data_IF_232155983200
#
_entry.id   IF_232155983200
#
_cell.length_a   1.000
_cell.length_b   1.000
_cell.length_c   1.000
_cell.angle_alpha   90.00
_cell.angle_beta   90.00
_cell.angle_gamma   90.00
#
_symmetry.space_group_name_H-M   'P 1'
#
loop_
_entity.id
_entity.type
_entity.pdbx_description
1 polymer ?
#
# COMPACT_ATOMS: atom_id res chain seq x y z
N UNK A 1 8.41 -17.98 -20.15
CA UNK A 1 7.69 -18.58 -18.76
C UNK A 1 6.33 -18.02 -18.23
N UNK A 2 5.64 -18.51 -18.29
CA UNK A 2 4.00 -17.91 -17.75
C UNK A 2 4.07 -17.61 -16.21
N UNK A 3 3.80 -17.07 -15.38
CA UNK A 3 3.30 -17.06 -14.08
C UNK A 3 2.36 -17.92 -13.88
N UNK A 4 2.12 -18.79 -12.78
CA UNK A 4 1.52 -19.37 -12.29
C UNK A 4 0.28 -18.19 -11.85
N UNK A 5 -1.33 -18.42 -11.58
CA UNK A 5 -1.85 -17.42 -11.27
C UNK A 5 -2.05 -16.68 -9.65
N UNK A 6 -1.25 -17.60 -8.83
CA UNK A 6 -1.07 -16.55 -7.60
C UNK A 6 0.34 -15.90 -7.54
N UNK A 7 1.66 -16.11 -8.42
CA UNK A 7 2.20 -15.50 -8.85
C UNK A 7 2.00 -13.85 -9.38
N UNK A 8 0.85 -13.93 -10.50
CA UNK A 8 0.17 -13.14 -11.11
C UNK A 8 -0.51 -11.96 -9.80
N UNK A 9 -1.12 -13.09 -9.08
CA UNK A 9 -1.90 -12.15 -8.05
C UNK A 9 -0.79 -11.33 -6.55
N UNK A 10 0.28 -12.00 -6.67
CA UNK A 10 1.17 -11.26 -6.35
C UNK A 10 1.89 -10.09 -6.45
N UNK A 11 1.96 -10.40 -7.80
CA UNK A 11 2.79 -9.15 -8.77
C UNK A 11 1.58 -7.84 -8.38
N UNK A 12 0.16 -8.27 -8.86
CA UNK A 12 -0.97 -6.95 -9.19
C UNK A 12 -0.95 -7.00 -7.54
N UNK A 13 -0.46 -7.35 -6.48
CA UNK A 13 -0.47 -6.75 -5.18
C UNK A 13 0.54 -6.33 -4.91
N UNK A 14 1.94 -6.24 -5.53
CA UNK A 14 3.14 -5.24 -5.44
C UNK A 14 2.80 -4.10 -6.19
N UNK A 15 1.89 -4.13 -7.04
CA UNK A 15 1.79 -2.74 -7.90
C UNK A 15 0.16 -1.81 -6.99
N UNK A 16 -0.38 -2.25 -6.56
CA UNK A 16 -1.78 -1.60 -6.22
C UNK A 16 -1.30 -1.56 -4.63
N UNK A 17 -0.53 -2.38 -3.89
CA UNK A 17 -0.24 -2.25 -2.56
C UNK A 17 0.33 -0.78 -2.01
N UNK A 18 -0.03 0.08 -0.82
CA UNK A 18 -0.43 1.64 -0.65
C UNK A 18 -1.02 2.56 -1.42
N UNK A 19 -2.02 2.17 -2.46
CA UNK A 19 -2.38 2.69 -3.51
C UNK A 19 -4.13 3.23 -2.85
N UNK A 20 -4.16 2.59 -1.38
CA UNK A 20 -6.03 2.48 -0.83
C UNK A 20 -6.78 1.84 -1.86
N UNK A 21 -8.03 2.26 -1.56
CA UNK A 21 -9.21 2.18 -2.70
C UNK A 21 -9.54 2.81 -3.54
N UNK A 22 -9.34 1.76 -4.93
CA UNK A 22 -9.52 2.21 -6.28
C UNK A 22 -10.37 1.97 -6.71
N UNK A 23 -11.16 2.66 -7.70
CA UNK A 23 -12.06 1.73 -8.82
C UNK A 23 -11.70 0.58 -9.82
N UNK A 24 -11.82 -0.10 -9.85
CA UNK A 24 -11.64 -1.42 -10.11
C UNK A 24 -10.56 -0.99 -12.14
N UNK A 25 -11.65 -0.04 -12.59
CA UNK A 25 -10.60 -0.02 -14.04
C UNK A 25 -9.36 0.85 -13.74
N UNK A 26 -9.87 1.75 -12.75
CA UNK A 26 -8.59 2.44 -12.51
C UNK A 26 -7.10 1.48 -11.97
N UNK A 27 -7.47 0.31 -11.01
CA UNK A 27 -6.32 -0.61 -10.90
C UNK A 27 -6.35 -1.42 -11.53
N UNK A 28 -6.96 -1.93 -12.82
CA UNK A 28 -6.43 -2.60 -13.87
C UNK A 28 -5.77 -1.75 -14.25
N UNK A 29 -6.40 -0.29 -15.16
CA UNK A 29 -5.02 0.73 -15.64
C UNK A 29 -4.09 0.32 -15.46
N UNK A 30 -3.57 1.09 -14.02
CA UNK A 30 -2.34 1.34 -13.11
C UNK A 30 -1.52 -0.21 -13.62
N UNK A 31 -2.15 -1.34 -13.20
CA UNK A 31 -1.13 -2.62 -13.22
C UNK A 31 -0.82 -2.97 -14.95
N UNK A 32 -1.88 -2.65 -15.90
CA UNK A 32 -1.31 -2.31 -17.61
C UNK A 32 -0.15 -1.48 -17.50
N UNK A 33 -0.31 0.02 -17.26
CA UNK A 33 0.86 1.06 -17.34
C UNK A 33 2.35 0.28 -16.49
N UNK A 34 2.07 -0.42 -15.48
CA UNK A 34 3.33 -1.23 -15.03
C UNK A 34 3.62 -1.89 -15.74
N UNK A 35 3.02 -3.29 -16.71
CA UNK A 35 2.99 -3.76 -17.61
C UNK A 35 3.90 -3.17 -18.85
N UNK A 36 3.67 -1.78 -19.35
CA UNK A 36 4.16 -1.55 -20.41
C UNK A 36 5.41 -0.86 -20.01
N UNK A 37 4.95 -0.24 -18.82
CA UNK A 37 6.71 0.25 -18.29
C UNK A 37 7.94 -0.43 -18.18
N UNK A 38 7.55 -1.76 -17.87
CA UNK A 38 8.71 -2.36 -18.15
C UNK A 38 8.60 -3.50 -18.95
N UNK A 39 8.48 -3.01 -20.19
CA UNK A 39 8.14 -3.89 -21.46
C UNK A 39 7.77 -5.35 -21.61
N UNK A 40 6.57 -5.25 -20.19
CA UNK A 40 6.49 -6.87 -20.55
C UNK A 40 4.85 -6.60 -20.92
N UNK A 41 4.43 -5.53 -21.36
CA UNK A 41 2.92 -5.60 -22.45
C UNK A 41 3.72 -4.36 -23.50
N UNK A 42 2.62 -4.26 -24.53
CA UNK A 42 2.56 -3.24 -25.73
C UNK A 42 1.52 -2.37 -25.22
N UNK A 43 2.09 -1.09 -25.43
CA UNK A 43 0.63 -0.02 -25.80
C UNK A 43 -0.83 -0.59 -26.20
N UNK A 44 -1.07 -1.63 -27.11
CA UNK A 44 -2.37 -2.14 -27.55
C UNK A 44 -2.99 -3.00 -26.27
N UNK A 45 -2.05 -3.41 -25.68
CA UNK A 45 -2.67 -3.80 -23.69
C UNK A 45 -3.44 -2.53 -22.96
N UNK A 46 -3.26 -1.28 -22.82
CA UNK A 46 -4.12 -0.53 -22.63
C UNK A 46 -5.33 -0.30 -23.11
N UNK A 47 -5.81 -0.52 -24.47
CA UNK A 47 -7.08 -0.25 -24.84
C UNK A 47 -8.17 -1.32 -23.89
N UNK A 48 -9.17 -0.53 -24.02
CA UNK A 48 -10.52 -0.74 -23.21
C UNK A 48 -10.68 -2.33 -24.20
N UNK A 49 -10.90 -3.76 -23.74
CA UNK A 49 -11.46 -4.76 -23.99
C UNK A 49 -10.48 -5.13 -24.63
N UNK A 50 -9.20 -5.24 -24.50
CA UNK A 50 -8.02 -5.58 -24.61
C UNK A 50 -8.27 -6.97 -23.89
N UNK A 51 -7.23 -8.06 -24.05
CA UNK A 51 -7.40 -9.49 -23.49
C UNK A 51 -6.51 -9.68 -21.98
N UNK A 52 -5.63 -8.68 -22.21
CA UNK A 52 -4.66 -8.09 -21.19
C UNK A 52 -5.86 -7.76 -20.06
N UNK A 53 -6.36 -6.64 -20.12
CA UNK A 53 -7.76 -6.11 -19.12
C UNK A 53 -8.48 -7.00 -18.53
N UNK A 54 -8.93 -7.92 -19.38
CA UNK A 54 -9.47 -9.13 -18.66
C UNK A 54 -9.00 -10.08 -18.18
N UNK A 55 -7.32 -10.86 -18.08
CA UNK A 55 -7.32 -11.25 -17.33
C UNK A 55 -6.82 -10.59 -16.40
N UNK A 56 -6.45 -9.05 -16.18
CA UNK A 56 -6.02 -8.37 -15.23
C UNK A 56 -6.95 -8.67 -14.06
N UNK A 57 -8.33 -8.28 -15.01
CA UNK A 57 -9.90 -8.30 -13.84
C UNK A 57 -9.90 -9.94 -13.03
N UNK A 58 -9.41 -10.77 -14.06
CA UNK A 58 -9.46 -12.30 -13.30
C UNK A 58 -8.62 -12.25 -12.23
N UNK A 59 -7.23 -12.07 -12.52
CA UNK A 59 -6.43 -11.62 -11.21
C UNK A 59 -6.55 -11.11 -10.17
N UNK A 60 -7.52 -9.95 -10.52
CA UNK A 60 -7.94 -8.93 -9.17
C UNK A 60 -9.05 -10.07 -8.38
N UNK A 61 -9.93 -10.74 -8.97
CA UNK A 61 -10.86 -11.20 -8.39
C UNK A 61 -10.22 -12.51 -7.68
N UNK A 62 -9.78 -13.39 -8.44
CA UNK A 62 -8.39 -14.54 -8.03
C UNK A 62 -8.02 -13.98 -6.29
N UNK A 63 -7.45 -12.80 -6.24
CA UNK A 63 -6.51 -11.74 -5.21
C UNK A 63 -7.60 -11.54 -4.57
N UNK A 64 -8.89 -11.21 -4.65
CA UNK A 64 -10.07 -11.42 -3.52
C UNK A 64 -10.06 -12.81 -2.97
N UNK A 65 -9.96 -13.64 -3.58
CA UNK A 65 -10.49 -14.93 -2.94
C UNK A 65 -9.68 -15.53 -2.39
N UNK A 66 -8.47 -15.03 -2.26
CA UNK A 66 -6.68 -15.45 -1.96
C UNK A 66 -6.61 -14.63 -0.83
N UNK A 67 -7.69 -13.74 -0.36
CA UNK A 67 -7.32 -12.65 0.47
C UNK A 67 -6.30 -11.36 0.59
N UNK A 68 -5.72 -11.01 -0.32
CA UNK A 68 -4.53 -10.03 -0.80
C UNK A 68 -5.16 -9.02 -1.36
N UNK A 69 -6.76 -9.01 -1.98
CA UNK A 69 -7.65 -7.74 -1.93
C UNK A 69 -9.08 -7.90 -1.37
N UNK A 70 -9.52 -7.15 -1.15
CA UNK A 70 -10.98 -6.26 -0.88
C UNK A 70 -11.79 -5.58 -1.10
N UNK A 71 -13.15 -5.51 -0.96
CA UNK A 71 -13.79 -4.43 -1.88
C UNK A 71 -14.41 -3.70 -0.71
N UNK A 72 -13.56 -2.25 -0.07
CA UNK A 72 -13.93 -1.24 0.75
C UNK A 72 -15.44 -0.72 0.52
N UNK A 73 -15.40 -0.90 -0.48
CA UNK A 73 -16.79 -0.04 -1.19
C UNK A 73 -16.99 -1.16 -2.40
N UNK A 74 -18.38 -0.71 -2.91
CA UNK A 74 -19.27 -1.64 -4.57
C UNK A 74 -18.45 -1.02 -5.83
N UNK A 75 -17.92 -1.68 -6.60
CA UNK A 75 -17.08 -1.29 -7.22
C UNK A 75 -15.35 -0.77 -7.43
N UNK A 76 -15.26 -0.62 -6.04
CA UNK A 76 -13.93 -0.42 -5.97
C UNK A 76 -13.15 -1.69 -5.15
N UNK A 77 -12.16 -1.91 -5.23
CA UNK A 77 -10.72 -2.91 -5.05
C UNK A 77 -9.30 -2.13 -4.31
N UNK A 78 -9.47 -2.61 -3.10
CA UNK A 78 -8.23 -2.81 -2.47
C UNK A 78 -6.79 -3.28 -2.52
N UNK A 79 -5.64 -3.17 -2.47
CA UNK A 79 -4.81 -4.16 -1.90
C UNK A 79 -4.46 -4.08 -0.32
N UNK A 80 -4.78 -5.32 0.18
CA UNK A 80 -4.64 -5.73 1.67
C UNK A 80 -3.98 -6.07 2.44
N UNK A 81 -2.84 -6.00 3.04
CA UNK A 81 -2.63 -6.70 4.18
C UNK A 81 -2.99 -6.98 5.15
N UNK A 82 -3.79 -7.84 6.16
CA UNK A 82 -4.70 -7.84 7.40
C UNK A 82 -4.06 -7.88 8.63
N UNK A 83 -2.65 -8.47 8.53
CA UNK A 83 -2.30 -8.66 10.03
C UNK A 83 -0.58 -7.69 9.45
N UNK A 84 -0.68 -6.72 10.89
CA UNK A 84 0.65 -6.10 10.94
C UNK A 84 1.86 -6.60 11.01
N UNK A 85 1.12 -7.96 11.37
CA UNK A 85 3.02 -8.70 11.52
C UNK A 85 3.82 -9.01 9.96
N UNK A 86 2.47 -8.86 9.14
CA UNK A 86 3.55 -9.14 7.86
C UNK A 86 3.91 -7.33 7.26
N UNK A 87 3.64 -6.84 7.72
CA UNK A 87 4.28 -5.39 7.10
C UNK A 87 5.90 -5.49 7.35
N UNK A 88 6.31 -5.24 6.22
CA UNK A 88 7.61 -4.62 6.25
C UNK A 88 8.41 -3.09 7.25
N UNK A 89 9.40 -3.27 7.82
CA UNK A 89 9.92 -2.19 7.84
C UNK A 89 9.48 -0.95 6.81
N UNK A 90 9.86 -1.40 5.56
CA UNK A 90 9.31 -0.34 4.06
C UNK A 90 8.02 -0.13 4.25
N UNK A 91 7.46 -1.21 4.31
CA UNK A 91 5.42 -0.62 4.25
C UNK A 91 5.32 -0.12 5.31
N UNK A 92 5.72 0.31 6.42
CA UNK A 92 5.89 0.98 7.59
C UNK A 92 5.92 2.50 7.55
N UNK A 93 7.32 2.67 6.91
CA UNK A 93 8.26 3.81 6.04
C UNK A 93 7.16 4.72 5.23
N UNK A 94 6.35 3.82 4.12
CA UNK A 94 5.51 4.13 3.26
C UNK A 94 4.04 4.78 3.89
N UNK A 95 3.46 4.15 4.75
CA UNK A 95 2.86 4.64 6.19
C UNK A 95 2.83 6.04 6.46
N UNK A 96 4.36 6.28 6.91
CA UNK A 96 4.86 7.35 7.36
C UNK A 96 5.01 8.21 6.78
N UNK A 97 5.56 8.15 5.22
CA UNK A 97 5.67 8.87 4.09
C UNK A 97 4.72 9.46 3.56
N UNK A 98 3.44 8.97 3.74
CA UNK A 98 2.03 8.64 2.81
C UNK A 98 1.10 9.33 4.14
N UNK A 99 1.30 9.90 5.05
CA UNK A 99 0.62 10.68 6.24
C UNK A 99 1.00 11.82 6.16
N UNK A 100 2.61 11.87 6.72
CA UNK A 100 2.93 13.27 6.98
C UNK A 100 3.14 14.34 6.01
N UNK A 101 3.60 15.23 6.18
CA UNK A 101 4.20 16.25 5.07
C UNK A 101 5.28 16.87 5.51
N UNK A 102 5.64 18.23 4.85
CA UNK A 102 7.09 18.86 5.16
C UNK A 102 6.71 19.67 6.34
N UNK A 103 5.81 19.57 7.36
CA UNK A 103 5.40 20.54 8.46
C UNK A 103 5.94 19.49 9.88
N UNK A 104 6.39 20.31 11.17
CA UNK A 104 7.01 19.78 12.20
C UNK A 104 5.65 19.14 12.40
N UNK A 105 5.75 17.23 13.16
CA UNK A 105 4.08 17.04 13.66
C UNK A 105 4.70 16.42 14.57
N UNK A 106 4.52 16.71 16.02
CA UNK A 106 4.53 15.63 17.20
C UNK A 106 5.05 14.27 16.99
N UNK A 107 5.20 13.67 17.20
CA UNK A 107 5.86 12.48 17.18
C UNK A 107 4.75 11.41 17.35
N UNK A 108 4.04 11.73 18.61
CA UNK A 108 2.69 10.51 19.21
C UNK A 108 1.46 10.92 17.89
N UNK A 109 1.64 11.97 17.17
CA UNK A 109 0.55 12.40 16.26
C UNK A 109 0.87 12.09 15.04
N UNK A 110 2.04 11.88 14.40
CA UNK A 110 2.59 11.30 13.57
C UNK A 110 2.34 10.09 13.28
N UNK A 111 2.63 8.97 14.40
CA UNK A 111 2.43 7.94 14.40
C UNK A 111 0.64 7.40 14.59
N UNK A 112 -0.16 8.38 14.67
CA UNK A 112 -1.50 8.17 14.74
C UNK A 112 -1.85 8.38 13.41
N UNK A 113 -1.16 9.55 12.86
CA UNK A 113 -2.06 9.64 11.25
C UNK A 113 -1.36 8.51 10.31
N UNK A 114 0.25 7.70 10.42
CA UNK A 114 0.58 7.11 9.63
C UNK A 114 -0.54 5.47 9.74
N UNK A 115 -0.83 5.37 11.16
CA UNK A 115 -1.46 4.36 11.60
C UNK A 115 -3.37 4.56 10.36
N UNK A 116 -3.74 5.86 10.95
CA UNK A 116 -4.92 6.19 10.41
C UNK A 116 -5.13 5.70 8.83
N UNK A 117 -3.96 6.11 8.25
CA UNK A 117 -3.83 6.27 7.02
C UNK A 117 -3.29 4.38 6.36
N UNK A 118 -2.94 4.37 7.11
CA UNK A 118 -2.82 2.48 6.72
C UNK A 118 -4.29 1.88 6.68
N UNK A 119 -4.84 2.00 7.88
CA UNK A 119 -5.84 1.17 7.82
C UNK A 119 -7.19 1.58 6.93
N UNK A 120 -6.91 2.60 6.52
CA UNK A 120 -7.91 3.35 5.32
C UNK A 120 -7.23 2.76 3.99
N UNK A 121 -6.05 2.40 3.47
CA UNK A 121 -5.60 2.39 2.58
C UNK A 121 -5.01 1.08 2.16
N UNK A 122 -5.04 0.12 3.33
CA UNK A 122 -4.06 -1.23 3.29
C UNK A 122 -5.32 -2.23 4.07
N UNK A 123 -6.14 -1.75 4.68
CA UNK A 123 -6.70 -3.00 5.17
C UNK A 123 -6.75 -3.47 5.98
N UNK A 124 -5.76 -2.90 7.18
CA UNK A 124 -5.86 -2.71 8.66
C UNK A 124 -6.67 -2.64 9.11
N UNK A 125 -7.26 -3.66 10.17
CA UNK A 125 -8.31 -3.20 11.43
C UNK A 125 -7.56 -2.19 12.56
N UNK A 126 -8.66 -1.49 12.76
CA UNK A 126 -8.35 -0.51 13.95
C UNK A 126 -9.14 -0.65 14.85
N UNK A 127 -9.40 -1.89 15.55
CA UNK A 127 -10.07 -2.13 16.65
C UNK A 127 -9.36 -1.97 17.90
N UNK A 128 -7.67 -1.29 17.85
CA UNK A 128 -7.81 -0.34 18.72
C UNK A 128 -6.25 -0.27 18.63
N UNK A 129 -5.60 0.61 18.00
CA UNK A 129 -4.02 1.21 18.32
C UNK A 129 -3.81 1.55 19.43
N UNK A 130 -3.43 0.10 20.27
CA UNK A 130 -2.99 0.05 21.93
C UNK A 130 -1.30 0.41 21.86
N UNK A 131 -1.09 1.02 22.57
CA UNK A 131 0.42 1.38 23.04
C UNK A 131 1.06 0.08 23.61
N UNK A 132 2.16 -0.42 22.10
CA UNK A 132 2.94 -1.55 22.64
C UNK A 132 2.29 -2.61 21.55
N UNK A 133 0.91 -2.62 20.91
CA UNK A 133 0.59 -3.22 19.48
C UNK A 133 1.42 -2.74 18.63
N UNK A 134 1.36 -4.32 17.27
CA UNK A 134 2.12 -4.39 16.54
C UNK A 134 2.02 -3.01 15.23
N UNK A 135 0.71 -2.78 15.41
CA UNK A 135 1.05 -1.29 14.61
C UNK A 135 1.30 -0.38 14.98
N UNK A 136 1.28 0.20 16.51
CA UNK A 136 2.52 1.05 16.48
C UNK A 136 3.83 1.56 16.80
N UNK A 137 4.13 -0.47 17.61
CA UNK A 137 5.09 -0.73 17.07
C UNK A 137 6.09 -0.73 16.20
N UNK A 138 5.52 -1.04 15.11
CA UNK A 138 6.35 -1.00 13.70
C UNK A 138 6.18 0.38 12.80
N UNK A 139 5.48 1.02 13.32
CA UNK A 139 5.31 2.45 12.94
C UNK A 139 6.49 3.18 13.69
N UNK A 140 6.81 2.81 14.90
CA UNK A 140 7.38 3.82 16.46
C UNK A 140 9.19 3.11 15.15
N UNK A 141 9.26 1.76 15.11
CA UNK A 141 10.64 1.42 14.65
C UNK A 141 10.95 1.96 13.40
N UNK A 142 10.17 1.68 12.20
CA UNK A 142 10.19 2.04 11.24
C UNK A 142 10.73 3.73 10.94
N UNK A 143 9.97 4.80 11.96
CA UNK A 143 10.33 6.27 12.32
C UNK A 143 11.58 6.24 12.32
N UNK A 144 12.52 5.27 13.14
CA UNK A 144 13.75 5.69 13.65
C UNK A 144 14.50 5.17 12.57
N UNK A 145 14.51 3.74 11.98
CA UNK A 145 14.70 3.84 11.12
C UNK A 145 15.38 4.43 9.94
N UNK A 146 14.18 5.49 9.73
CA UNK A 146 13.80 6.47 8.54
C UNK A 146 14.57 7.83 8.83
N UNK A 147 14.19 8.16 10.47
CA UNK A 147 15.20 9.00 11.08
C UNK A 147 17.10 8.51 10.68
N UNK A 148 17.48 7.69 10.71
CA UNK A 148 18.90 7.00 10.60
C UNK A 148 18.78 7.30 9.23
N UNK A 149 18.56 6.59 8.28
CA UNK A 149 18.41 7.24 6.43
C UNK A 149 18.21 8.47 5.70
N UNK A 150 17.79 9.13 7.15
CA UNK A 150 17.69 10.79 6.58
C UNK A 150 16.43 10.73 6.08
N UNK A 151 15.35 10.16 5.66
CA UNK A 151 14.07 10.06 5.19
C UNK A 151 12.94 11.18 5.84
N UNK A 152 13.40 11.10 7.25
CA UNK A 152 12.83 12.63 8.03
C UNK A 152 13.72 12.72 9.50
N UNK A 153 13.28 14.39 9.60
CA UNK A 153 14.24 15.00 10.46
C UNK A 153 13.47 15.29 11.88
N UNK A 154 13.93 15.00 12.71
CA UNK A 154 13.61 15.61 14.07
C UNK A 154 13.97 16.78 14.05
N UNK A 155 13.20 17.82 14.85
CA UNK A 155 13.48 19.42 14.89
C UNK A 155 14.22 19.55 16.26
N UNK A 156 14.26 18.21 17.25
CA UNK A 156 15.02 18.63 18.57
C UNK A 156 13.76 19.19 19.31
N UNK A 157 12.61 19.99 19.16
CA UNK A 157 11.31 19.94 19.77
C UNK A 157 10.64 18.41 20.64
N UNK A 158 10.70 17.50 19.70
CA UNK A 158 10.03 16.62 20.18
C UNK A 158 9.02 16.02 18.81
N UNK A 159 9.14 17.05 17.46
CA UNK A 159 8.23 16.93 16.35
C UNK A 159 9.61 16.13 15.01
N UNK A 160 8.73 15.05 14.35
CA UNK A 160 9.27 15.21 13.21
C UNK A 160 8.10 15.71 12.15
N UNK A 161 9.34 15.85 10.87
CA UNK A 161 8.55 15.94 9.74
C UNK A 161 9.89 15.21 8.78
N UNK A 162 9.07 15.21 7.09
CA UNK A 162 9.66 14.57 6.21
C UNK A 162 10.55 15.61 5.58
N UNK A 163 12.10 14.73 5.42
CA UNK A 163 13.41 15.27 4.69
C UNK A 163 13.28 16.67 3.63
#
# INVERSE_FOLDING_TARGET
MQLGLSEQVAWAFEVLFGEGPLAKEEAIRRIVDALVLLGLADEGAARRGSPVRELIAQVLEAGVEQGRFDHPKRGQIRAIRPDPRDYSSDDWIMCLTSALDESPTEREAALRFAAYWAASNTGLAFSRLQRGGAILGGLDAALELALQRGRFVDDGTGCVRKA
#
